data_IF_438061587135
#
_entry.id   IF_438061587135
#
_cell.length_a   1.000
_cell.length_b   1.000
_cell.length_c   1.000
_cell.angle_alpha   90.00
_cell.angle_beta   90.00
_cell.angle_gamma   90.00
#
_symmetry.space_group_name_H-M   'P 1'
#
loop_
_entity.id
_entity.type
_entity.pdbx_description
1 polymer ?
#
# COMPACT_ATOMS: atom_id res chain seq x y z
N UNK A 1 1.94 -11.72 9.98
CA UNK A 1 2.09 -11.99 11.67
C UNK A 1 1.58 -10.53 12.39
N UNK A 2 2.14 -9.52 12.12
CA UNK A 2 0.88 -8.37 12.30
C UNK A 2 -0.36 -8.26 11.99
N UNK A 3 -0.88 -8.35 11.06
CA UNK A 3 -2.55 -8.54 10.76
C UNK A 3 -3.29 -9.08 12.04
N UNK A 4 -3.01 -10.39 12.41
CA UNK A 4 -3.63 -11.20 13.39
C UNK A 4 -4.25 -10.68 14.66
N UNK A 5 -2.90 -9.79 15.06
CA UNK A 5 -3.44 -9.35 16.43
C UNK A 5 -3.47 -7.89 16.63
N UNK A 6 -4.50 -7.46 17.39
CA UNK A 6 -4.31 -5.90 17.76
C UNK A 6 -3.66 -5.45 18.54
N UNK A 7 -2.08 -4.95 17.51
CA UNK A 7 -1.08 -4.57 18.51
C UNK A 7 -1.47 -2.90 18.23
N UNK A 8 -1.32 -2.73 19.28
CA UNK A 8 -1.18 -0.99 19.71
C UNK A 8 0.36 -0.78 19.03
N UNK A 9 0.55 -0.10 18.46
CA UNK A 9 1.79 0.93 18.36
C UNK A 9 2.32 1.55 19.32
N UNK A 10 3.24 0.88 20.40
CA UNK A 10 3.60 2.58 20.83
C UNK A 10 3.95 3.17 20.46
N UNK A 11 3.53 4.66 20.39
CA UNK A 11 3.75 5.71 20.41
C UNK A 11 4.94 5.84 20.78
N UNK A 12 6.38 5.98 20.24
CA UNK A 12 7.59 6.45 20.59
C UNK A 12 7.98 7.76 19.76
N UNK A 13 9.00 8.87 20.29
CA UNK A 13 9.11 9.78 19.68
C UNK A 13 9.33 9.72 18.41
N UNK A 14 8.99 11.07 17.47
CA UNK A 14 8.95 11.10 15.76
C UNK A 14 10.58 10.58 15.61
N UNK A 15 10.91 9.90 14.16
CA UNK A 15 11.99 9.34 13.84
C UNK A 15 13.03 10.37 13.76
N UNK A 16 14.01 10.72 14.70
CA UNK A 16 15.26 11.66 15.01
C UNK A 16 16.42 10.72 14.28
N UNK A 17 17.71 11.21 13.54
CA UNK A 17 18.63 9.94 13.04
C UNK A 17 19.60 10.26 13.97
N UNK A 18 19.64 11.51 15.11
CA UNK A 18 20.42 11.48 16.40
C UNK A 18 20.35 10.65 17.71
N UNK A 19 19.05 10.43 17.39
CA UNK A 19 18.47 9.88 18.85
C UNK A 19 17.92 8.44 18.61
N UNK A 20 17.95 8.12 17.69
CA UNK A 20 17.97 6.60 16.49
C UNK A 20 19.00 5.25 17.57
N UNK A 21 19.61 5.95 17.11
CA UNK A 21 20.78 4.97 17.69
C UNK A 21 21.10 5.31 19.45
N UNK A 22 20.33 5.72 19.99
CA UNK A 22 20.41 5.86 21.03
C UNK A 22 18.67 4.80 21.51
N UNK A 23 18.18 4.42 20.68
CA UNK A 23 16.62 3.67 20.96
C UNK A 23 15.53 4.60 21.48
N UNK A 24 15.89 5.96 21.21
CA UNK A 24 14.67 6.87 21.64
C UNK A 24 13.81 7.19 20.91
N UNK A 25 13.51 6.76 19.93
CA UNK A 25 12.81 7.15 19.06
C UNK A 25 12.31 6.20 17.70
N UNK A 26 11.16 6.18 17.09
CA UNK A 26 10.62 5.51 16.28
C UNK A 26 11.65 5.14 14.85
N UNK A 27 11.13 3.31 14.44
CA UNK A 27 12.10 3.13 13.64
C UNK A 27 11.63 3.83 12.27
N UNK A 28 12.66 4.29 11.20
CA UNK A 28 11.87 5.02 10.19
C UNK A 28 11.52 3.66 9.09
N UNK A 29 10.46 4.47 8.84
CA UNK A 29 9.45 3.62 7.40
C UNK A 29 10.72 3.16 6.54
N UNK A 30 10.78 1.39 5.64
CA UNK A 30 11.33 1.22 4.87
C UNK A 30 10.67 1.44 3.37
N UNK A 31 11.53 2.81 2.75
CA UNK A 31 11.07 3.13 1.77
C UNK A 31 11.08 1.56 0.60
N UNK A 32 10.13 1.41 0.38
CA UNK A 32 9.87 0.37 -0.84
C UNK A 32 10.23 1.35 -2.03
N UNK A 33 10.83 1.29 -3.34
CA UNK A 33 10.65 1.67 -4.63
C UNK A 33 9.91 1.09 -5.74
N UNK A 34 9.11 1.34 -6.89
CA UNK A 34 9.09 1.34 -7.87
C UNK A 34 10.05 1.45 -8.68
N UNK A 35 10.09 0.37 -9.34
CA UNK A 35 11.21 0.35 -10.27
C UNK A 35 11.08 -0.08 -11.98
N UNK A 36 10.84 0.65 -12.97
CA UNK A 36 10.80 0.38 -13.92
C UNK A 36 11.87 0.17 -15.25
N UNK A 37 11.97 -1.08 -16.23
CA UNK A 37 12.95 -0.64 -17.10
C UNK A 37 12.76 0.66 -17.83
N UNK A 38 14.20 0.82 -18.72
CA UNK A 38 14.06 1.96 -19.62
C UNK A 38 12.99 2.21 -20.53
N UNK A 39 13.19 1.05 -21.19
CA UNK A 39 11.97 0.91 -22.46
C UNK A 39 10.96 1.04 -22.09
N UNK A 40 9.97 0.34 -20.81
CA UNK A 40 9.02 0.88 -20.73
C UNK A 40 8.75 2.05 -19.81
N UNK A 41 9.81 2.70 -19.93
CA UNK A 41 9.30 4.29 -19.21
C UNK A 41 8.95 5.07 -20.25
N UNK A 42 9.56 4.62 -21.50
CA UNK A 42 9.69 5.45 -22.74
C UNK A 42 8.46 5.18 -23.22
N UNK A 43 7.89 3.83 -23.26
CA UNK A 43 6.96 3.39 -24.31
C UNK A 43 5.61 3.53 -24.07
N UNK A 44 5.41 3.56 -22.40
CA UNK A 44 4.39 3.59 -22.10
C UNK A 44 3.94 4.50 -20.77
N UNK A 45 4.42 5.80 -20.83
CA UNK A 45 4.04 6.62 -20.26
C UNK A 45 2.69 6.64 -19.39
N UNK A 46 1.88 6.44 -20.15
CA UNK A 46 0.41 6.51 -18.88
C UNK A 46 0.49 5.52 -17.87
N UNK A 47 1.44 3.91 -18.27
CA UNK A 47 1.64 3.65 -16.83
C UNK A 47 2.50 3.53 -16.01
N UNK A 48 3.70 4.70 -16.22
CA UNK A 48 4.26 5.21 -15.89
C UNK A 48 3.82 6.25 -14.76
N UNK A 49 2.82 6.89 -15.32
CA UNK A 49 2.14 8.20 -14.25
C UNK A 49 1.10 7.25 -13.32
N UNK A 50 0.16 6.12 -13.66
CA UNK A 50 -0.28 5.36 -12.70
C UNK A 50 0.97 4.63 -11.73
N UNK A 51 2.17 4.34 -11.92
CA UNK A 51 2.91 3.51 -10.96
C UNK A 51 3.34 4.51 -10.36
N UNK A 52 3.90 6.13 -11.01
CA UNK A 52 4.28 7.30 -9.62
C UNK A 52 2.84 7.90 -8.87
N UNK A 53 1.91 7.57 -8.97
CA UNK A 53 0.69 7.63 -7.93
C UNK A 53 0.44 6.53 -7.33
N UNK A 54 0.96 5.43 -7.15
CA UNK A 54 0.55 4.29 -6.50
C UNK A 54 1.59 4.39 -4.74
N UNK A 55 0.85 4.51 -4.07
CA UNK A 55 1.54 4.70 -3.19
C UNK A 55 0.53 3.62 -1.94
N UNK A 56 0.90 2.81 -1.04
CA UNK A 56 0.66 2.25 -0.01
C UNK A 56 1.57 2.27 1.08
N UNK A 57 0.84 2.21 2.64
CA UNK A 57 1.53 2.18 3.97
C UNK A 57 1.64 0.60 4.56
N UNK A 58 2.64 0.44 4.96
CA UNK A 58 2.60 -0.56 5.81
C UNK A 58 1.72 -1.41 6.71
N UNK A 59 0.94 -0.42 7.33
CA UNK A 59 -0.53 -0.84 8.24
C UNK A 59 -1.59 -1.51 7.03
N UNK A 60 -1.58 -1.01 5.63
CA UNK A 60 -2.54 -1.19 4.75
C UNK A 60 -1.66 -2.88 3.86
N UNK A 61 -1.04 -3.05 3.66
CA UNK A 61 -0.46 -4.22 3.57
C UNK A 61 -0.32 -5.30 4.46
N UNK A 62 -0.39 -5.04 5.78
CA UNK A 62 -0.05 -5.79 6.54
C UNK A 62 -1.82 -6.31 7.42
N UNK A 63 -2.97 -5.17 6.45
CA UNK A 63 -4.48 -5.17 6.89
C UNK A 63 -4.95 -6.28 5.87
N UNK A 64 -4.43 -6.18 4.28
CA UNK A 64 -4.29 -6.95 3.53
C UNK A 64 -3.97 -8.65 3.69
N UNK A 65 -2.77 -8.58 4.19
CA UNK A 65 -2.11 -9.93 4.89
C UNK A 65 -2.95 -10.75 5.98
N UNK A 66 -3.81 -9.63 6.55
CA UNK A 66 -4.60 -10.43 8.07
C UNK A 66 -5.83 -10.67 7.67
N UNK A 67 -6.44 -9.98 6.37
CA UNK A 67 -7.63 -10.75 5.61
C UNK A 67 -7.23 -11.69 5.39
N UNK A 68 -6.28 -11.72 4.25
CA UNK A 68 -6.21 -13.85 3.92
C UNK A 68 -5.82 -14.22 4.85
N UNK A 69 -5.05 -14.66 6.02
CA UNK A 69 -5.35 -15.34 7.08
C UNK A 69 -6.09 -15.81 7.55
N UNK A 70 -7.15 -14.69 7.60
CA UNK A 70 -8.61 -14.85 8.16
C UNK A 70 -9.69 -15.50 7.54
N UNK A 71 -9.61 -15.17 6.76
CA UNK A 71 -10.86 -15.85 5.45
C UNK A 71 -10.46 -16.87 4.41
N UNK A 72 -9.12 -16.94 4.83
CA UNK A 72 -8.62 -18.51 4.19
C UNK A 72 -8.88 -17.86 1.99
N UNK A 73 -9.47 -16.39 2.07
CA UNK A 73 -9.12 -15.97 0.80
C UNK A 73 -8.17 -16.25 -0.05
N UNK A 74 -8.61 -16.50 -1.24
CA UNK A 74 -7.12 -16.34 -2.51
C UNK A 74 -6.82 -14.63 -2.53
N UNK A 75 -5.30 -14.80 -2.46
CA UNK A 75 -5.07 -13.36 -3.06
C UNK A 75 -5.65 -12.52 -4.08
N UNK A 76 -6.73 -12.71 -4.94
CA UNK A 76 -7.60 -12.26 -6.23
C UNK A 76 -8.67 -11.78 -5.41
N UNK A 77 -8.88 -12.42 -4.20
CA UNK A 77 -10.06 -12.06 -3.21
C UNK A 77 -10.03 -11.00 -2.35
N UNK A 78 -9.06 -11.34 -1.98
CA UNK A 78 -8.37 -9.94 -1.08
C UNK A 78 -8.23 -9.08 -1.71
N UNK A 79 -7.51 -8.73 -2.84
CA UNK A 79 -6.97 -7.36 -3.65
C UNK A 79 -8.12 -7.03 -3.71
N UNK A 80 -9.27 -7.90 -4.53
CA UNK A 80 -10.69 -7.03 -4.70
C UNK A 80 -11.28 -6.60 -3.71
N UNK A 81 -11.32 -7.01 -2.52
CA UNK A 81 -11.77 -6.09 -0.95
C UNK A 81 -10.94 -5.36 -0.77
N UNK A 82 -9.31 -5.23 -0.48
CA UNK A 82 -9.01 -4.13 -0.32
C UNK A 82 -8.87 -2.60 -1.16
N UNK A 83 -9.28 -3.46 -2.53
CA UNK A 83 -9.37 -2.35 -3.65
C UNK A 83 -10.75 -1.47 -3.19
N UNK A 84 -11.87 -2.34 -2.69
CA UNK A 84 -13.11 -1.72 -2.53
C UNK A 84 -13.31 -1.22 -1.15
N UNK A 85 -12.19 -1.68 -0.37
CA UNK A 85 -12.49 -1.14 1.45
C UNK A 85 -11.65 0.26 1.01
N UNK A 86 -10.94 0.76 0.70
CA UNK A 86 -9.70 1.36 0.80
C UNK A 86 -10.02 2.28 -0.74
N UNK A 87 -11.31 2.62 -1.40
CA UNK A 87 -11.70 3.36 -2.37
C UNK A 87 -10.76 5.09 -2.30
N UNK A 88 -10.55 5.90 -1.11
CA UNK A 88 -10.66 7.11 -1.21
C UNK A 88 -8.84 6.80 -1.39
N UNK A 89 -8.36 5.62 -1.25
CA UNK A 89 -6.94 5.78 -1.70
C UNK A 89 -6.89 5.11 -3.11
N UNK A 90 -7.47 4.39 -3.64
CA UNK A 90 -7.58 3.65 -4.98
C UNK A 90 -7.79 5.03 -5.68
N UNK A 91 -8.57 6.05 -5.36
CA UNK A 91 -9.18 7.07 -6.59
C UNK A 91 -7.66 7.73 -6.76
N UNK A 92 -7.20 8.18 -5.80
CA UNK A 92 -5.80 8.93 -5.87
C UNK A 92 -4.73 8.70 -6.66
N UNK A 93 -4.55 7.15 -7.01
CA UNK A 93 -3.84 6.60 -7.94
C UNK A 93 -4.62 6.87 -9.53
N UNK A 94 -6.58 6.88 -9.74
CA UNK A 94 -6.91 6.75 -10.80
C UNK A 94 -6.90 8.20 -11.13
N UNK A 95 -7.87 8.34 -12.45
CA UNK A 95 -8.38 9.12 -13.20
C UNK A 95 -9.95 8.57 -12.51
N UNK A 96 -11.01 9.32 -12.67
CA UNK A 96 -12.43 9.07 -12.58
C UNK A 96 -12.86 8.04 -13.36
N UNK A 97 -12.42 8.31 -14.35
CA UNK A 97 -12.70 7.53 -15.49
C UNK A 97 -12.00 5.80 -15.73
N UNK A 98 -10.82 5.51 -15.09
CA UNK A 98 -10.50 4.88 -15.12
C UNK A 98 -10.57 3.73 -13.39
N UNK A 99 -10.86 4.52 -12.48
CA UNK A 99 -11.62 4.52 -11.27
C UNK A 99 -12.82 3.53 -11.27
N UNK A 100 -14.05 4.24 -12.31
CA UNK A 100 -14.98 3.52 -12.40
C UNK A 100 -14.91 2.22 -13.24
N UNK A 101 -14.19 2.26 -14.27
CA UNK A 101 -13.69 1.06 -15.33
C UNK A 101 -13.42 -0.01 -14.14
N UNK A 102 -12.05 0.03 -12.81
CA UNK A 102 -11.83 -0.91 -11.97
C UNK A 102 -12.98 -1.23 -10.81
N UNK A 103 -13.80 -0.28 -10.55
CA UNK A 103 -15.21 -0.87 -9.46
C UNK A 103 -15.91 -1.90 -10.76
N UNK A 104 -16.48 -1.08 -12.14
CA UNK A 104 -17.09 -2.21 -12.78
C UNK A 104 -16.51 -3.54 -12.87
N UNK A 105 -15.41 -3.68 -13.01
CA UNK A 105 -14.46 -5.10 -13.51
C UNK A 105 -14.03 -5.77 -11.71
N UNK A 106 -13.88 -5.16 -11.03
CA UNK A 106 -14.17 -6.04 -9.95
C UNK A 106 -15.52 -6.07 -9.07
N UNK A 107 -16.99 -5.65 -9.55
CA UNK A 107 -18.23 -5.83 -8.82
C UNK A 107 -18.79 -6.99 -9.47
#
# INVERSE_FOLDING_TARGET
MLGKYDFILLEDEPYDPELYYEGKTECPSVRVTICTSNDFYDSDPEYVAFLSKYHTTSALTSEALAYIEETGADYKTAAKWFLNEHRDMVETWLTAEQADTLYAAIG
#
